data_IF_367907935983
#
_entry.id   IF_367907935983
#
_cell.length_a   1.000
_cell.length_b   1.000
_cell.length_c   1.000
_cell.angle_alpha   90.00
_cell.angle_beta   90.00
_cell.angle_gamma   90.00
#
_symmetry.space_group_name_H-M   'P 1'
#
loop_
_entity.id
_entity.type
_entity.pdbx_description
1 polymer ?
#
# COMPACT_ATOMS: atom_id res chain seq x y z
N UNK A 1 4.95 45.36 48.35
CA UNK A 1 5.42 44.25 47.24
C UNK A 1 5.36 44.84 45.74
N UNK A 2 6.30 45.27 45.30
CA UNK A 2 6.35 46.03 44.15
C UNK A 2 6.26 45.30 43.04
N UNK A 3 5.15 45.15 42.36
CA UNK A 3 4.14 44.54 41.54
C UNK A 3 5.70 44.76 39.90
N UNK A 4 6.13 43.92 39.69
CA UNK A 4 7.33 43.24 38.51
C UNK A 4 6.08 43.51 37.21
N UNK A 5 5.98 44.67 36.56
CA UNK A 5 5.63 44.99 35.12
C UNK A 5 6.69 44.96 34.04
N UNK A 6 6.57 43.36 33.22
CA UNK A 6 6.71 43.60 32.34
C UNK A 6 7.13 44.41 31.19
N UNK A 7 8.11 44.60 30.36
CA UNK A 7 7.95 45.79 29.04
C UNK A 7 7.67 44.78 27.98
N UNK A 8 6.55 45.62 27.08
CA UNK A 8 6.41 44.91 26.21
C UNK A 8 7.16 43.55 25.03
N UNK A 9 8.44 44.70 25.32
CA UNK A 9 10.12 43.64 24.54
C UNK A 9 10.32 42.39 25.20
N UNK A 10 10.20 42.67 26.87
CA UNK A 10 10.59 41.32 27.49
C UNK A 10 9.47 40.22 27.34
N UNK A 11 7.95 40.78 27.14
CA UNK A 11 6.81 39.54 27.00
C UNK A 11 7.15 38.97 25.37
N UNK A 12 7.48 39.56 24.49
CA UNK A 12 7.84 39.05 23.26
C UNK A 12 9.18 38.52 23.30
N UNK A 13 9.78 38.60 23.78
CA UNK A 13 11.08 37.86 24.05
C UNK A 13 10.44 36.30 24.71
N UNK A 14 9.88 36.59 25.98
CA UNK A 14 9.24 34.99 26.73
C UNK A 14 8.90 34.43 25.78
N UNK A 15 7.68 35.36 24.68
CA UNK A 15 6.95 34.60 24.13
C UNK A 15 7.60 33.30 22.99
N UNK A 16 8.69 34.15 22.54
CA UNK A 16 9.70 33.70 21.21
C UNK A 16 10.39 32.29 22.07
N UNK A 17 10.56 32.71 23.57
CA UNK A 17 11.37 31.59 23.92
C UNK A 17 10.27 30.49 24.11
N UNK A 18 9.55 30.52 24.55
CA UNK A 18 8.45 29.46 24.82
C UNK A 18 7.84 28.88 24.01
N UNK A 19 7.83 29.98 22.41
CA UNK A 19 7.67 29.03 21.16
C UNK A 19 8.32 28.26 20.66
N UNK A 20 9.89 28.62 21.09
CA UNK A 20 11.04 27.44 20.50
C UNK A 20 11.40 26.36 21.81
N UNK A 21 11.14 26.63 22.67
CA UNK A 21 11.08 25.47 23.79
C UNK A 21 9.88 23.97 23.38
N UNK A 22 8.55 25.11 22.75
CA UNK A 22 7.69 23.83 22.71
C UNK A 22 8.04 23.05 21.24
N UNK A 23 8.40 24.02 20.39
CA UNK A 23 9.15 23.17 18.85
C UNK A 23 10.04 22.39 19.70
N UNK A 24 10.85 22.86 19.77
CA UNK A 24 12.09 21.85 20.90
C UNK A 24 11.65 20.63 21.02
N UNK A 25 10.72 20.74 22.29
CA UNK A 25 10.05 19.72 23.11
C UNK A 25 9.32 18.91 21.96
N UNK A 26 8.43 19.19 21.11
CA UNK A 26 7.62 18.70 20.09
C UNK A 26 8.46 17.87 19.32
N UNK A 27 9.64 18.23 18.92
CA UNK A 27 10.77 17.70 17.96
C UNK A 27 11.45 16.27 19.25
N UNK A 28 11.63 16.78 20.22
CA UNK A 28 12.20 15.80 21.32
C UNK A 28 11.19 14.49 21.24
N UNK A 29 9.54 14.96 21.20
CA UNK A 29 8.67 13.88 21.25
C UNK A 29 8.66 13.40 20.18
N UNK A 30 8.71 13.34 19.23
CA UNK A 30 8.66 12.92 17.78
C UNK A 30 10.01 11.91 17.34
N UNK A 31 10.87 12.13 17.87
CA UNK A 31 12.28 11.91 18.08
C UNK A 31 12.56 10.73 18.75
N UNK A 32 11.30 10.81 19.59
CA UNK A 32 11.09 9.66 20.87
C UNK A 32 10.28 8.71 20.41
N UNK A 33 9.06 8.75 20.03
CA UNK A 33 7.77 8.53 19.44
C UNK A 33 7.96 8.27 17.86
N UNK A 34 9.45 8.23 17.35
CA UNK A 34 9.09 7.47 15.96
C UNK A 34 8.79 5.87 16.23
N UNK A 35 7.38 5.99 16.04
CA UNK A 35 7.12 4.15 15.94
C UNK A 35 7.86 3.59 15.36
N UNK A 36 8.49 2.34 15.68
CA UNK A 36 8.98 1.66 15.08
C UNK A 36 7.96 0.36 14.61
N UNK A 37 7.96 -0.05 13.17
CA UNK A 37 7.15 -0.96 12.48
C UNK A 37 7.21 -2.23 13.35
N UNK A 38 5.98 -2.46 13.44
CA UNK A 38 6.16 -4.17 14.58
C UNK A 38 5.40 -4.85 13.33
N UNK A 39 6.04 -6.00 12.82
CA UNK A 39 5.63 -7.10 12.02
C UNK A 39 4.40 -7.83 13.29
N UNK A 40 3.33 -7.94 12.81
CA UNK A 40 2.30 -8.71 13.15
C UNK A 40 1.97 -9.63 12.15
N UNK A 41 1.80 -11.05 12.64
CA UNK A 41 1.38 -12.12 12.12
C UNK A 41 0.29 -12.64 12.41
N UNK A 42 -0.71 -12.21 11.78
CA UNK A 42 -2.28 -12.29 11.52
C UNK A 42 -1.98 -13.66 11.30
N UNK A 43 -2.53 -15.05 11.63
CA UNK A 43 -2.83 -16.47 11.23
C UNK A 43 -4.29 -16.49 11.18
N UNK A 44 -5.03 -16.74 9.96
CA UNK A 44 -6.16 -17.05 10.37
C UNK A 44 -6.69 -18.63 11.01
N UNK A 45 -7.71 -18.27 11.63
CA UNK A 45 -7.74 -19.83 12.72
C UNK A 45 -7.88 -20.70 11.18
N UNK A 46 -8.30 -20.97 10.00
CA UNK A 46 -8.85 -22.27 9.31
C UNK A 46 -7.50 -21.98 8.92
N UNK A 47 -6.16 -21.68 9.03
CA UNK A 47 -5.15 -22.43 8.24
C UNK A 47 -4.21 -22.75 9.54
N UNK A 48 -4.61 -22.04 10.91
CA UNK A 48 -3.99 -22.61 12.19
C UNK A 48 -4.59 -24.76 12.36
N UNK A 49 -5.94 -24.45 11.94
CA UNK A 49 -6.28 -25.51 12.05
C UNK A 49 -5.90 -26.65 11.05
N UNK A 50 -5.39 -26.19 9.86
CA UNK A 50 -5.63 -26.94 8.45
C UNK A 50 -3.66 -28.25 8.78
N UNK A 51 -4.15 -29.24 8.21
CA UNK A 51 -2.80 -30.14 7.91
C UNK A 51 -1.25 -29.28 7.45
N UNK A 52 -1.82 -28.13 6.56
CA UNK A 52 -0.45 -27.33 6.10
C UNK A 52 -1.40 -25.78 6.09
N UNK A 53 -0.82 -25.24 7.20
CA UNK A 53 -1.07 -23.48 7.07
C UNK A 53 -0.64 -23.51 6.01
N UNK A 54 -0.11 -23.21 5.37
CA UNK A 54 0.33 -22.75 3.52
C UNK A 54 -0.48 -23.32 2.46
N UNK A 55 -1.08 -22.52 1.68
CA UNK A 55 -1.77 -22.18 0.75
C UNK A 55 -0.80 -22.02 -0.75
N UNK A 56 0.00 -21.64 -0.31
CA UNK A 56 1.46 -21.89 -1.36
C UNK A 56 1.65 -21.06 -2.03
N UNK A 57 1.64 -20.57 -3.47
CA UNK A 57 2.12 -19.34 -3.75
C UNK A 57 0.50 -18.73 -4.18
N UNK A 58 0.52 -17.24 -5.08
CA UNK A 58 -0.71 -17.07 -5.48
C UNK A 58 -0.65 -17.56 -6.52
N UNK A 59 0.19 -17.85 -7.29
CA UNK A 59 0.28 -18.69 -8.85
C UNK A 59 -0.47 -20.25 -8.67
N UNK A 60 0.16 -20.68 -7.50
CA UNK A 60 0.05 -21.98 -7.20
C UNK A 60 -1.27 -22.11 -6.78
N UNK A 61 -1.85 -21.04 -6.08
CA UNK A 61 -3.41 -21.40 -5.55
C UNK A 61 -4.17 -20.96 -6.44
N UNK A 62 -4.39 -20.07 -7.02
CA UNK A 62 -5.44 -19.56 -8.46
C UNK A 62 -4.89 -20.02 -9.44
N UNK A 63 -5.72 -20.23 -10.35
CA UNK A 63 -5.91 -21.06 -11.51
C UNK A 63 -6.17 -19.97 -12.71
N UNK A 64 -5.48 -19.70 -14.31
CA UNK A 64 -6.74 -18.96 -14.67
C UNK A 64 -7.77 -19.52 -14.87
N UNK A 65 -8.70 -18.64 -16.15
CA UNK A 65 -10.03 -19.49 -16.25
C UNK A 65 -9.82 -20.02 -17.01
N UNK A 66 -11.02 -21.57 -17.47
CA UNK A 66 -10.85 -22.00 -18.12
C UNK A 66 -10.75 -21.50 -20.44
N UNK A 67 -9.62 -22.26 -20.73
CA UNK A 67 -9.16 -21.39 -22.18
C UNK A 67 -8.27 -20.33 -21.89
N UNK A 68 -7.53 -19.52 -20.77
CA UNK A 68 -7.13 -18.56 -20.44
C UNK A 68 -5.36 -19.53 -19.74
N UNK A 69 -4.34 -18.76 -20.29
CA UNK A 69 -3.12 -18.77 -20.28
C UNK A 69 -2.48 -17.61 -19.02
N UNK A 70 -1.89 -17.87 -18.26
CA UNK A 70 -0.98 -16.63 -17.69
C UNK A 70 0.14 -16.16 -18.85
N UNK A 71 -0.08 -15.12 -18.54
CA UNK A 71 1.07 -14.00 -19.72
C UNK A 71 2.63 -14.33 -19.11
N UNK A 72 3.40 -14.73 -20.08
CA UNK A 72 4.84 -14.83 -19.69
C UNK A 72 5.13 -13.72 -18.61
N UNK A 73 6.15 -13.97 -17.44
CA UNK A 73 6.64 -12.81 -16.91
C UNK A 73 8.32 -12.77 -16.86
N UNK A 74 8.89 -11.70 -16.92
CA UNK A 74 10.22 -11.58 -16.67
C UNK A 74 10.84 -12.03 -14.94
N UNK A 75 11.49 -12.79 -14.75
CA UNK A 75 11.83 -12.99 -13.35
C UNK A 75 11.84 -11.81 -12.53
N UNK A 76 12.46 -11.02 -12.74
CA UNK A 76 12.15 -9.94 -11.54
C UNK A 76 10.89 -8.77 -12.03
N UNK A 77 10.35 -8.70 -12.77
CA UNK A 77 8.98 -8.15 -13.24
C UNK A 77 8.41 -8.46 -11.81
N UNK A 78 7.58 -7.16 -11.49
CA UNK A 78 6.01 -7.03 -10.97
C UNK A 78 5.49 -8.50 -10.39
N UNK A 79 5.17 -8.59 -11.71
CA UNK A 79 4.15 -9.57 -12.38
C UNK A 79 4.61 -10.78 -11.58
N UNK A 80 6.38 -10.87 -11.74
CA UNK A 80 6.64 -12.36 -11.14
C UNK A 80 6.57 -12.23 -9.73
N UNK A 81 7.01 -11.09 -9.01
CA UNK A 81 6.77 -10.83 -7.83
C UNK A 81 5.51 -10.86 -7.18
N UNK A 82 4.85 -10.99 -7.59
CA UNK A 82 3.11 -10.96 -7.38
C UNK A 82 2.92 -12.47 -7.36
N UNK A 83 3.16 -13.11 -8.66
CA UNK A 83 3.05 -14.65 -8.56
C UNK A 83 3.50 -15.62 -7.45
N UNK A 84 4.73 -14.80 -6.64
CA UNK A 84 5.18 -15.63 -5.64
C UNK A 84 5.01 -15.47 -4.26
N UNK A 85 4.06 -14.20 -4.15
CA UNK A 85 3.50 -14.21 -2.94
C UNK A 85 2.76 -15.05 -1.98
N UNK A 86 3.54 -15.42 -0.99
CA UNK A 86 2.80 -16.48 -0.31
C UNK A 86 1.59 -16.31 0.38
N UNK A 87 0.57 -17.27 0.08
CA UNK A 87 -0.63 -17.29 0.60
C UNK A 87 -1.06 -18.12 2.06
N UNK A 88 -2.21 -17.88 2.53
CA UNK A 88 -2.71 -19.31 3.48
C UNK A 88 -3.34 -19.94 3.06
N UNK A 89 -3.62 -20.71 4.17
CA UNK A 89 -5.03 -21.95 2.99
C UNK A 89 -6.18 -21.55 2.31
N UNK A 90 -6.24 -22.50 1.34
CA UNK A 90 -8.11 -22.04 0.84
C UNK A 90 -8.75 -22.13 2.65
N UNK A 91 -9.27 -20.76 1.64
CA UNK A 91 -10.71 -20.65 2.62
C UNK A 91 -10.32 -19.99 3.99
N UNK A 92 -8.91 -19.42 4.21
CA UNK A 92 -8.86 -19.05 5.11
C UNK A 92 -9.39 -17.56 5.40
N UNK A 93 -9.84 -16.96 6.38
CA UNK A 93 -10.34 -15.67 6.66
C UNK A 93 -9.23 -14.74 6.69
N UNK A 94 -9.89 -13.09 6.15
CA UNK A 94 -8.96 -11.83 6.41
C UNK A 94 -8.72 -11.36 7.63
N UNK A 95 -8.14 -11.45 8.55
CA UNK A 95 -7.73 -10.49 9.48
C UNK A 95 -7.47 -9.07 9.59
N UNK A 96 -8.34 -8.69 10.45
CA UNK A 96 -7.71 -7.36 10.90
C UNK A 96 -6.65 -7.31 11.56
N UNK A 97 -6.08 -5.91 11.90
CA UNK A 97 -4.78 -5.64 12.92
C UNK A 97 -4.68 -5.70 13.72
N UNK A 98 -6.74 -5.62 14.27
CA UNK A 98 -6.84 -6.32 15.84
C UNK A 98 -6.43 -7.92 16.13
N UNK A 99 -6.51 -8.82 15.10
CA UNK A 99 -6.63 -10.34 14.99
C UNK A 99 -8.15 -10.64 15.19
N UNK A 100 -8.53 -9.99 14.69
CA UNK A 100 -10.45 -10.43 14.38
C UNK A 100 -10.51 -11.09 12.81
N UNK A 101 -10.79 -12.14 13.10
CA UNK A 101 -11.28 -12.86 11.35
C UNK A 101 -12.57 -12.03 10.89
N UNK A 102 -12.42 -12.23 9.52
CA UNK A 102 -13.11 -11.38 8.99
C UNK A 102 -13.61 -12.45 7.68
N UNK A 103 -14.91 -13.12 7.55
CA UNK A 103 -15.42 -13.71 6.31
C UNK A 103 -14.25 -13.71 5.60
N UNK A 104 -14.04 -14.23 4.61
CA UNK A 104 -13.25 -14.57 3.43
C UNK A 104 -13.84 -14.39 2.51
N UNK A 105 -15.18 -14.64 2.17
CA UNK A 105 -16.59 -14.35 0.63
C UNK A 105 -15.74 -13.40 0.05
N UNK A 106 -15.37 -12.60 0.54
CA UNK A 106 -15.17 -11.64 -0.70
C UNK A 106 -13.16 -11.89 -0.93
N UNK A 107 -12.36 -12.66 -0.42
CA UNK A 107 -11.14 -12.91 -1.00
C UNK A 107 -11.22 -14.45 -1.82
N UNK A 108 -10.32 -14.63 -2.54
CA UNK A 108 -9.72 -15.89 -3.53
C UNK A 108 -8.58 -16.56 -2.95
N UNK A 109 -8.26 -15.45 -2.22
CA UNK A 109 -7.38 -16.62 -1.36
C UNK A 109 -6.24 -15.01 -0.17
N UNK A 110 -5.90 -14.99 0.82
CA UNK A 110 -4.90 -13.85 1.55
C UNK A 110 -3.60 -14.01 1.95
N UNK A 111 -3.19 -13.37 1.63
CA UNK A 111 -1.79 -13.30 1.60
C UNK A 111 -1.19 -13.55 2.90
N UNK A 112 -0.05 -14.13 3.37
CA UNK A 112 0.64 -14.29 4.36
C UNK A 112 1.36 -13.18 4.85
N UNK A 113 1.65 -12.23 4.27
CA UNK A 113 2.20 -10.67 3.98
C UNK A 113 1.60 -10.12 5.57
N UNK A 114 2.64 -9.84 6.54
CA UNK A 114 2.65 -9.04 7.69
C UNK A 114 1.96 -7.86 7.58
N UNK A 115 1.34 -7.38 8.58
CA UNK A 115 0.88 -5.95 9.07
C UNK A 115 1.38 -5.58 10.33
N UNK A 116 0.89 -3.89 10.15
CA UNK A 116 1.27 -3.68 11.71
C UNK A 116 0.44 -4.11 12.67
N UNK A 117 1.05 -3.69 13.77
CA UNK A 117 -0.36 -3.66 14.69
C UNK A 117 -0.65 -2.30 15.45
N UNK A 118 -1.11 -1.38 14.37
CA UNK A 118 -1.91 -0.95 14.07
C UNK A 118 -2.83 -0.60 13.11
N UNK A 119 -3.86 0.29 13.05
CA UNK A 119 -4.56 0.97 12.05
C UNK A 119 -4.42 1.38 10.85
N UNK A 120 -3.06 0.69 10.62
CA UNK A 120 -2.28 0.99 8.89
C UNK A 120 -2.23 -0.09 7.95
N UNK A 121 -1.80 0.29 7.00
CA UNK A 121 -1.58 -1.08 6.03
C UNK A 121 -3.33 -1.13 5.18
N UNK A 122 -4.13 -0.01 5.35
CA UNK A 122 -5.24 0.09 4.35
C UNK A 122 -5.43 -0.43 2.80
N UNK A 123 -6.32 0.31 2.36
CA UNK A 123 -6.50 0.05 0.94
C UNK A 123 -4.93 0.48 0.26
N UNK A 124 -4.84 1.80 0.19
CA UNK A 124 -3.72 2.47 -0.13
C UNK A 124 -2.32 2.14 0.24
N UNK A 125 -2.52 1.77 1.45
CA UNK A 125 -1.16 1.18 2.43
C UNK A 125 -0.76 -0.36 1.47
N UNK A 126 -1.60 -0.98 1.27
CA UNK A 126 -1.53 -2.25 0.83
C UNK A 126 -0.86 -2.57 -0.41
N UNK A 127 -1.03 -1.16 -1.39
CA UNK A 127 -0.42 -1.11 -2.65
C UNK A 127 0.60 -0.92 -2.23
N UNK A 128 0.34 0.32 -1.75
CA UNK A 128 2.36 0.84 -1.20
C UNK A 128 3.13 -0.04 -0.93
N UNK A 129 2.57 -0.51 0.23
CA UNK A 129 3.29 -1.92 0.79
C UNK A 129 4.25 -3.06 -0.05
N UNK A 130 3.25 -3.34 -1.43
CA UNK A 130 3.88 -4.29 -2.13
C UNK A 130 4.61 -3.94 -3.15
N UNK A 131 4.39 -2.70 -3.77
CA UNK A 131 5.08 -1.88 -4.90
C UNK A 131 6.54 -1.53 -3.90
N UNK A 132 6.39 -1.60 -2.70
CA UNK A 132 7.89 -1.22 -1.69
C UNK A 132 8.53 -2.44 -1.60
N UNK A 133 7.69 -3.17 -1.40
CA UNK A 133 8.67 -4.79 -1.18
C UNK A 133 9.38 -4.76 -2.48
N UNK A 134 8.67 -5.27 -3.63
CA UNK A 134 9.25 -5.18 -4.97
C UNK A 134 10.27 -4.32 -4.74
N UNK A 135 10.56 -2.90 -5.07
CA UNK A 135 11.55 -2.34 -5.08
C UNK A 135 12.64 -2.67 -4.55
N UNK A 136 12.66 -2.83 -3.00
CA UNK A 136 13.15 -3.18 -2.37
C UNK A 136 14.12 -4.40 -2.34
N UNK A 137 13.60 -5.59 -2.74
CA UNK A 137 13.74 -6.73 -3.37
C UNK A 137 14.57 -6.72 -4.56
N UNK A 138 14.17 -5.89 -5.51
CA UNK A 138 14.64 -5.74 -6.81
C UNK A 138 15.96 -4.38 -6.23
N UNK A 139 16.03 -4.11 -5.78
CA UNK A 139 17.04 -2.83 -5.42
C UNK A 139 16.86 -1.73 -6.45
N UNK A 140 15.61 -1.40 -6.53
CA UNK A 140 15.15 -0.14 -7.36
C UNK A 140 14.92 0.79 -6.17
N UNK A 141 15.82 1.03 -5.09
CA UNK A 141 15.45 2.03 -4.10
C UNK A 141 15.24 3.48 -4.59
N UNK A 142 15.73 3.78 -5.68
CA UNK A 142 15.48 5.56 -5.78
C UNK A 142 13.63 5.59 -6.29
N UNK A 143 12.86 4.36 -6.86
CA UNK A 143 12.04 3.99 -7.02
C UNK A 143 10.99 4.77 -5.82
N UNK A 144 11.41 4.07 -4.60
CA UNK A 144 10.82 4.00 -3.35
C UNK A 144 10.79 5.50 -2.77
N UNK A 145 9.30 6.36 -3.42
CA UNK A 145 9.46 7.81 -3.19
C UNK A 145 7.56 7.89 -3.57
N UNK A 146 7.36 8.36 -2.04
CA UNK A 146 5.75 8.52 -2.01
C UNK A 146 5.53 9.81 -1.57
N UNK A 147 4.10 10.39 -2.04
CA UNK A 147 3.95 11.31 -1.64
C UNK A 147 2.61 11.74 -0.46
N UNK A 148 2.79 12.49 0.49
CA UNK A 148 1.75 11.97 1.21
C UNK A 148 0.66 12.98 0.74
N UNK A 149 -0.53 12.86 1.29
CA UNK A 149 -2.09 13.72 1.00
C UNK A 149 -1.72 15.00 1.53
N UNK A 150 -0.86 15.94 1.41
CA UNK A 150 -0.34 17.35 1.24
C UNK A 150 0.29 17.53 0.35
N UNK A 151 0.83 16.39 -0.61
CA UNK A 151 1.81 16.69 -1.69
C UNK A 151 3.32 16.80 -1.34
N UNK A 152 3.78 16.72 0.07
CA UNK A 152 4.84 16.58 0.55
C UNK A 152 5.39 14.52 -0.01
N UNK A 153 6.97 15.10 -0.94
CA UNK A 153 7.59 13.96 -1.28
C UNK A 153 8.30 13.60 -0.03
N UNK A 154 8.00 12.57 -0.01
CA UNK A 154 9.19 11.53 0.89
C UNK A 154 10.20 10.29 0.17
N UNK A 155 10.96 10.16 0.54
CA UNK A 155 12.07 8.98 -0.41
C UNK A 155 12.98 8.20 0.32
N UNK A 156 12.69 6.96 0.46
CA UNK A 156 13.60 5.70 0.80
C UNK A 156 15.31 6.08 1.02
N UNK A 157 15.49 7.16 0.06
CA UNK A 157 16.93 7.32 -0.15
C UNK A 157 17.24 7.85 1.27
N UNK A 158 16.45 9.28 1.52
CA UNK A 158 16.95 9.95 2.50
C UNK A 158 16.72 9.28 3.55
N UNK A 159 15.40 8.49 4.25
CA UNK A 159 15.32 7.46 5.14
C UNK A 159 16.45 6.92 5.51
N UNK A 160 16.85 6.08 4.90
CA UNK A 160 18.04 4.92 4.58
C UNK A 160 19.13 5.68 5.17
N UNK A 161 19.69 6.82 4.67
CA UNK A 161 20.46 8.14 5.29
C UNK A 161 20.57 8.69 6.66
N UNK A 162 19.53 8.06 7.69
CA UNK A 162 19.11 9.29 8.24
C UNK A 162 18.11 9.88 8.83
N UNK A 163 17.52 10.26 7.48
CA UNK A 163 16.86 11.70 7.57
C UNK A 163 15.38 10.96 8.11
N UNK A 164 14.64 11.97 8.61
CA UNK A 164 12.88 11.57 9.49
C UNK A 164 12.34 12.76 8.80
N UNK A 165 11.45 12.33 8.27
CA UNK A 165 10.37 13.44 8.06
C UNK A 165 9.20 13.47 9.22
N UNK A 166 9.30 14.58 9.82
CA UNK A 166 8.39 15.51 10.53
C UNK A 166 6.90 16.33 10.26
N UNK A 167 5.86 15.90 10.73
CA UNK A 167 4.65 16.66 10.12
C UNK A 167 3.81 17.08 11.19
N UNK A 168 3.87 18.78 10.96
CA UNK A 168 2.80 19.16 12.34
C UNK A 168 2.06 19.32 12.42
N UNK A 169 0.92 18.25 12.79
CA UNK A 169 -0.71 18.21 12.33
C UNK A 169 -1.70 19.16 12.18
N UNK A 170 -1.26 20.66 13.40
CA UNK A 170 -2.15 21.57 13.29
C UNK A 170 -2.11 22.21 12.14
N UNK A 171 -1.41 22.21 11.30
CA UNK A 171 -1.05 23.23 9.69
C UNK A 171 -0.42 22.38 8.80
N UNK A 172 -0.26 20.90 8.88
CA UNK A 172 -0.49 20.17 8.03
C UNK A 172 1.01 20.14 6.99
N UNK A 173 2.19 20.78 8.22
CA UNK A 173 3.82 21.37 7.09
C UNK A 173 4.63 19.98 7.89
N UNK A 174 5.27 19.22 6.62
CA UNK A 174 6.09 18.00 6.89
C UNK A 174 7.72 19.25 6.74
N UNK A 175 8.52 18.61 7.13
CA UNK A 175 9.71 18.80 6.83
C UNK A 175 10.87 17.64 7.07
N UNK A 176 12.09 17.82 6.86
CA UNK A 176 13.05 16.65 7.39
C UNK A 176 13.99 17.04 8.28
N UNK A 177 14.40 16.25 8.68
CA UNK A 177 15.82 16.13 9.96
C UNK A 177 16.46 15.13 10.10
N UNK A 178 17.91 15.12 10.02
CA UNK A 178 18.84 13.91 9.61
C UNK A 178 18.95 13.76 11.59
N UNK A 179 18.39 12.62 12.09
CA UNK A 179 18.42 12.19 13.58
C UNK A 179 18.95 10.96 14.06
N UNK A 180 19.34 10.30 12.81
CA UNK A 180 19.87 8.93 12.84
C UNK A 180 21.05 8.78 12.23
N UNK A 181 21.84 7.61 12.70
CA UNK A 181 22.72 7.34 11.13
C UNK A 181 22.04 6.39 10.33
N UNK A 182 23.50 5.92 8.84
CA UNK A 182 22.85 5.44 8.10
C UNK A 182 22.25 4.00 7.99
N UNK A 183 21.18 3.24 7.79
CA UNK A 183 20.23 2.46 8.11
C UNK A 183 19.73 1.43 6.86
N UNK A 184 19.79 0.59 5.96
CA UNK A 184 19.11 0.40 4.69
C UNK A 184 18.92 -1.02 5.32
N UNK A 185 18.28 -1.10 6.19
CA UNK A 185 17.07 -2.76 6.74
C UNK A 185 16.05 -2.66 6.69
N UNK A 186 15.74 -3.94 5.83
CA UNK A 186 14.11 -4.33 5.37
C UNK A 186 13.69 -3.52 6.63
N UNK A 187 14.13 -3.54 8.17
CA UNK A 187 13.26 -2.79 9.08
C UNK A 187 12.98 -1.11 9.13
N UNK A 188 14.34 -0.75 8.80
CA UNK A 188 14.05 0.31 8.40
C UNK A 188 13.41 1.25 7.22
N UNK A 189 12.89 0.24 6.26
CA UNK A 189 12.12 0.16 4.93
C UNK A 189 10.58 0.32 5.41
N UNK A 190 9.91 -0.55 6.63
CA UNK A 190 8.88 -1.18 7.25
C UNK A 190 8.58 0.29 7.92
N UNK A 191 10.09 1.21 8.77
CA UNK A 191 9.44 1.89 9.44
C UNK A 191 9.29 3.21 8.30
N UNK A 192 9.81 3.33 7.41
CA UNK A 192 10.03 4.38 5.99
C UNK A 192 8.15 4.30 5.86
N UNK A 193 7.83 2.95 5.66
CA UNK A 193 6.32 2.96 4.96
C UNK A 193 5.02 2.74 6.17
N UNK A 194 5.87 3.08 7.16
CA UNK A 194 4.61 3.42 8.32
C UNK A 194 4.61 4.88 8.37
N UNK A 195 5.87 5.46 8.24
CA UNK A 195 5.66 7.16 8.16
C UNK A 195 4.82 7.54 7.14
N UNK A 196 5.14 6.41 5.59
CA UNK A 196 4.21 6.71 4.59
C UNK A 196 2.62 6.90 4.66
N UNK A 197 2.32 5.42 5.42
CA UNK A 197 1.12 5.03 5.67
C UNK A 197 0.42 6.02 6.30
N UNK A 198 0.90 6.69 7.47
CA UNK A 198 0.23 7.79 8.08
C UNK A 198 -0.28 9.33 7.79
N UNK A 199 -0.11 9.82 6.48
CA UNK A 199 0.11 10.72 5.81
C UNK A 199 -0.48 11.00 4.43
N UNK A 200 0.12 9.13 3.46
CA UNK A 200 -0.63 9.33 2.25
C UNK A 200 -1.92 8.35 2.02
N UNK A 201 -2.61 7.81 1.12
CA UNK A 201 -3.89 7.58 0.44
C UNK A 201 -4.22 7.72 -0.28
N UNK A 202 -5.78 7.60 -0.78
CA UNK A 202 -5.80 7.29 -2.06
C UNK A 202 -6.02 8.38 -3.30
N UNK A 203 -6.04 9.66 -2.20
CA UNK A 203 -5.63 11.02 -2.75
C UNK A 203 -4.37 11.04 -3.79
N UNK A 204 -2.89 10.83 -2.75
CA UNK A 204 -1.52 10.82 -3.22
C UNK A 204 -1.10 9.85 -4.34
N UNK A 205 -2.34 8.32 -4.04
CA UNK A 205 -2.17 7.60 -5.27
C UNK A 205 -2.77 8.05 -6.51
N UNK A 206 -3.94 8.66 -6.06
CA UNK A 206 -4.02 9.51 -8.10
C UNK A 206 -3.52 10.48 -8.00
N UNK A 207 -3.01 11.24 -7.21
CA UNK A 207 -2.16 12.74 -7.50
C UNK A 207 -1.10 11.77 -8.48
N UNK A 208 -0.16 11.14 -8.07
CA UNK A 208 0.89 10.41 -8.40
C UNK A 208 0.88 9.36 -9.69
N UNK A 209 -0.26 9.38 -10.03
CA UNK A 209 -0.75 8.34 -11.49
C UNK A 209 -1.71 9.05 -12.41
N UNK A 210 -0.93 8.55 -13.56
CA UNK A 210 -2.25 9.03 -14.97
C UNK A 210 -2.93 7.46 -15.21
N UNK A 211 -4.15 8.03 -15.74
CA UNK A 211 -5.14 7.38 -16.50
C UNK A 211 -4.59 6.40 -17.34
N UNK A 212 -5.04 5.48 -18.10
CA UNK A 212 -4.63 4.28 -18.99
C UNK A 212 -5.91 3.68 -19.26
N UNK A 213 -5.61 3.23 -20.67
CA UNK A 213 -6.65 2.39 -21.35
C UNK A 213 -6.48 0.95 -20.67
N UNK A 214 -7.55 0.49 -20.91
CA UNK A 214 -7.58 -1.17 -20.78
C UNK A 214 -6.54 -2.38 -21.23
N UNK A 215 -6.02 -1.60 -22.71
CA UNK A 215 -5.09 -2.19 -23.29
C UNK A 215 -3.79 -2.23 -23.08
N UNK A 216 -3.76 -0.99 -22.68
CA UNK A 216 -2.31 -1.05 -21.47
C UNK A 216 -2.48 -1.57 -20.63
N UNK A 217 -2.98 -2.00 -19.62
CA UNK A 217 -3.42 -2.37 -18.49
C UNK A 217 -2.15 -3.75 -17.87
N UNK A 218 -1.59 -3.67 -17.14
CA UNK A 218 -0.62 -4.48 -16.52
C UNK A 218 -0.30 -4.54 -15.11
N UNK A 219 0.33 -5.63 -14.85
CA UNK A 219 0.81 -5.95 -13.40
C UNK A 219 0.92 -4.93 -12.66
N UNK A 220 0.92 -4.66 -11.50
CA UNK A 220 1.41 -3.31 -10.61
C UNK A 220 0.32 -1.80 -10.97
N UNK A 221 -0.20 -1.95 -12.21
CA UNK A 221 -1.38 -0.68 -12.76
C UNK A 221 -2.57 -0.54 -11.41
N UNK A 222 -3.41 0.01 -10.75
CA UNK A 222 -3.75 0.39 -10.21
C UNK A 222 -5.44 0.53 -10.41
N UNK A 223 -6.65 0.41 -10.08
CA UNK A 223 -7.79 0.66 -10.03
C UNK A 223 -8.12 1.68 -8.91
N UNK A 224 -7.81 2.96 -8.94
CA UNK A 224 -7.99 3.85 -7.92
C UNK A 224 -8.75 5.23 -8.09
N UNK A 225 -9.67 5.22 -7.12
CA UNK A 225 -10.56 6.81 -6.39
C UNK A 225 -10.12 7.25 -5.38
N UNK A 226 -9.59 8.47 -5.77
CA UNK A 226 -9.09 9.19 -4.49
C UNK A 226 -10.24 9.88 -3.97
N UNK A 227 -10.00 10.05 -2.32
CA UNK A 227 -10.95 11.13 -1.66
C UNK A 227 -11.31 9.96 -0.30
N UNK A 228 -13.04 10.60 -0.14
CA UNK A 228 -13.11 9.81 0.86
C UNK A 228 -14.70 10.43 0.35
N UNK A 229 -15.64 8.98 0.44
CA UNK A 229 -15.57 7.69 0.07
C UNK A 229 -14.23 7.60 -1.08
N UNK A 230 -12.84 6.81 -0.86
CA UNK A 230 -12.56 6.73 -1.63
C UNK A 230 -11.37 5.53 -1.83
N UNK A 231 -11.13 4.47 -3.00
CA UNK A 231 -10.30 2.80 -2.56
C UNK A 231 -9.45 2.73 -3.65
N UNK A 232 -8.74 1.71 -3.80
CA UNK A 232 -7.76 1.45 -4.48
C UNK A 232 -7.44 0.37 -4.53
N UNK A 233 -7.23 -0.74 -5.57
CA UNK A 233 -6.74 -1.68 -6.10
C UNK A 233 -5.91 -2.15 -6.77
N UNK A 234 -5.36 -2.91 -7.08
CA UNK A 234 -3.87 -2.86 -7.64
C UNK A 234 -4.09 -4.54 -8.30
N UNK A 235 -3.56 -4.58 -9.58
CA UNK A 235 -3.60 -5.85 -10.52
C UNK A 235 -2.46 -6.34 -10.30
N UNK A 236 -2.72 -7.58 -9.88
CA UNK A 236 -1.62 -8.96 -9.24
C UNK A 236 -1.70 -9.92 -10.08
N UNK A 237 -1.93 -10.02 -11.31
CA UNK A 237 -1.80 -11.39 -11.95
C UNK A 237 -2.47 -10.74 -13.71
N UNK A 238 -2.22 -11.25 -14.62
CA UNK A 238 -2.74 -11.33 -15.61
C UNK A 238 -2.62 -12.78 -16.26
N UNK A 239 -3.69 -13.01 -17.50
CA UNK A 239 -4.04 -13.90 -18.27
C UNK A 239 -4.61 -13.64 -19.39
N UNK A 240 -4.20 -14.56 -20.70
CA UNK A 240 -4.97 -14.28 -22.06
C UNK A 240 -5.56 -15.30 -22.37
N UNK A 241 -6.33 -15.28 -23.28
CA UNK A 241 -7.00 -16.37 -23.85
C UNK A 241 -6.32 -16.62 -25.64
N UNK A 242 -6.62 -17.60 -26.42
CA UNK A 242 -6.33 -18.00 -27.96
C UNK A 242 -6.79 -16.55 -28.89
N UNK A 243 -8.04 -15.97 -28.21
CA UNK A 243 -8.05 -14.86 -29.27
C UNK A 243 -7.75 -13.43 -28.55
N UNK A 244 -6.53 -13.27 -27.63
CA UNK A 244 -6.33 -12.47 -27.29
C UNK A 244 -6.87 -11.30 -26.28
N UNK A 245 -7.76 -11.81 -25.57
CA UNK A 245 -8.90 -11.68 -24.73
C UNK A 245 -8.07 -11.55 -23.17
N UNK A 246 -8.00 -10.70 -22.59
CA UNK A 246 -7.33 -11.10 -20.74
C UNK A 246 -8.10 -10.79 -19.70
N UNK A 247 -7.31 -11.13 -18.93
CA UNK A 247 -8.20 -11.24 -17.47
C UNK A 247 -7.50 -10.80 -16.70
N UNK A 248 -7.40 -10.50 -15.64
CA UNK A 248 -6.82 -10.30 -14.40
C UNK A 248 -7.09 -10.31 -12.92
N UNK A 249 -6.51 -10.70 -11.88
CA UNK A 249 -6.62 -11.15 -10.99
C UNK A 249 -5.93 -9.06 -10.01
N UNK A 250 -6.94 -9.15 -8.87
CA UNK A 250 -7.15 -7.72 -8.37
C UNK A 250 -6.52 -8.02 -6.70
N UNK A 251 -5.27 -7.38 -6.49
CA UNK A 251 -4.86 -7.59 -4.82
C UNK A 251 -6.02 -5.76 -4.07
N UNK A 252 -6.33 -6.33 -2.62
CA UNK A 252 -6.49 -5.22 -2.04
C UNK A 252 -5.88 -5.41 -0.72
N UNK A 253 -5.90 -4.41 0.17
CA UNK A 253 -6.31 -4.35 1.59
C UNK A 253 -7.56 -3.29 2.03
N UNK A 254 -8.14 -3.41 3.33
CA UNK A 254 -9.47 -2.69 3.19
C UNK A 254 -9.57 -1.92 4.85
N UNK A 255 -10.54 -1.04 4.94
CA UNK A 255 -10.57 -0.79 6.54
C UNK A 255 -11.64 -1.17 7.30
N UNK A 256 -11.75 -1.38 8.28
CA UNK A 256 -10.11 -1.47 9.78
C UNK A 256 -8.91 -1.91 8.49
N UNK A 257 -7.80 -1.33 9.03
CA UNK A 257 -6.23 -2.36 8.10
C UNK A 257 -6.51 -3.87 8.64
N UNK A 258 -6.66 -4.78 7.59
CA UNK A 258 -6.70 -5.78 7.28
C UNK A 258 -5.28 -6.95 6.65
N UNK A 259 -5.30 -7.91 6.50
CA UNK A 259 -4.69 -8.74 6.07
C UNK A 259 -5.09 -8.27 4.38
N UNK A 260 -3.99 -8.45 3.35
CA UNK A 260 -3.49 -7.50 2.06
C UNK A 260 -4.47 -9.37 1.12
N UNK A 261 -5.14 -9.59 0.27
CA UNK A 261 -5.79 -10.28 -0.28
C UNK A 261 -6.08 -10.60 -1.79
N UNK A 262 -6.02 -11.34 -2.55
CA UNK A 262 -6.89 -11.56 -3.61
C UNK A 262 -8.92 -11.46 -3.32
N UNK A 263 -8.94 -10.18 -4.32
CA UNK A 263 -11.03 -10.22 -4.36
C UNK A 263 -11.33 -11.27 -4.87
N UNK A 264 -12.97 -11.53 -4.40
CA UNK A 264 -13.40 -12.84 -5.09
C UNK A 264 -13.46 -12.10 -6.02
N UNK A 265 -13.81 -12.87 -7.21
CA UNK A 265 -15.01 -12.70 -8.40
C UNK A 265 -16.26 -12.05 -7.85
N UNK A 266 -16.98 -11.52 -9.05
CA UNK A 266 -18.66 -10.76 -9.05
C UNK A 266 -19.42 -12.53 -8.40
N UNK A 267 -20.27 -12.16 -8.19
CA UNK A 267 -21.33 -12.65 -7.44
C UNK A 267 -21.60 -14.22 -8.59
N UNK A 268 -22.01 -13.51 -9.73
CA UNK A 268 -22.52 -14.31 -10.52
C UNK A 268 -21.26 -15.20 -11.75
N UNK A 269 -19.97 -14.80 -11.28
CA UNK A 269 -18.83 -15.70 -11.68
C UNK A 269 -18.01 -16.52 -10.79
N UNK A 270 -17.79 -17.63 -11.79
CA UNK A 270 -17.23 -18.79 -11.04
C UNK A 270 -15.32 -18.76 -10.62
N UNK A 271 -14.89 -17.32 -10.87
CA UNK A 271 -13.88 -16.73 -10.76
C UNK A 271 -13.44 -16.23 -10.37
N UNK A 272 -12.29 -15.66 -9.92
CA UNK A 272 -11.86 -14.24 -9.27
C UNK A 272 -11.46 -13.45 -10.35
N UNK A 273 -11.10 -13.85 -11.36
CA UNK A 273 -10.45 -13.02 -12.84
C UNK A 273 -11.65 -12.17 -13.26
N UNK A 274 -11.56 -10.88 -13.34
CA UNK A 274 -11.71 -9.97 -14.19
C UNK A 274 -11.88 -9.74 -15.39
N UNK A 275 -12.36 -9.76 -16.07
CA UNK A 275 -12.28 -9.20 -17.72
C UNK A 275 -12.11 -7.96 -18.26
N UNK A 276 -11.36 -7.94 -19.08
CA UNK A 276 -11.11 -6.42 -19.71
C UNK A 276 -12.72 -5.61 -19.63
N UNK A 277 -13.70 -6.32 -20.31
CA UNK A 277 -15.15 -5.87 -20.18
C UNK A 277 -15.63 -5.34 -19.17
N UNK A 278 -15.48 -5.87 -17.79
CA UNK A 278 -15.81 -5.64 -16.76
C UNK A 278 -14.76 -4.85 -16.36
N UNK A 279 -13.79 -4.34 -16.15
CA UNK A 279 -13.01 -3.38 -15.82
C UNK A 279 -12.81 -2.12 -16.78
N UNK A 280 -13.59 -2.07 -17.72
CA UNK A 280 -13.99 -1.16 -18.75
C UNK A 280 -15.60 -0.47 -18.21
N UNK A 281 -15.96 -1.46 -17.47
CA UNK A 281 -17.46 -0.78 -17.32
C UNK A 281 -17.41 0.62 -16.35
N UNK A 282 -18.49 1.38 -16.31
CA UNK A 282 -18.84 2.52 -15.63
C UNK A 282 -20.65 2.66 -15.48
N UNK A 283 -20.63 2.10 -14.23
CA UNK A 283 -20.18 2.34 -13.04
C UNK A 283 -19.12 1.09 -13.58
N UNK A 284 -18.08 0.44 -12.41
CA UNK A 284 -17.20 -0.07 -12.34
C UNK A 284 -17.51 -1.29 -11.13
N UNK A 285 -18.02 -2.35 -11.39
CA UNK A 285 -18.41 -3.13 -10.32
C UNK A 285 -17.29 -4.19 -9.54
N UNK A 286 -16.72 -4.06 -8.31
CA UNK A 286 -15.78 -5.27 -8.26
C UNK A 286 -16.54 -5.88 -6.45
N UNK A 287 -16.10 -7.24 -6.56
CA UNK A 287 -17.17 -7.55 -5.22
C UNK A 287 -17.03 -7.04 -4.14
N UNK A 288 -15.79 -5.98 -3.45
CA UNK A 288 -15.31 -5.43 -2.73
C UNK A 288 -15.88 -3.81 -2.63
N UNK A 289 -16.06 -3.12 -3.84
CA UNK A 289 -15.92 -1.85 -4.04
C UNK A 289 -16.70 -1.61 -5.55
N UNK A 290 -17.30 -0.57 -5.69
CA UNK A 290 -18.00 0.39 -6.71
C UNK A 290 -17.82 1.39 -7.06
N UNK A 291 -16.77 1.33 -7.97
CA UNK A 291 -16.16 2.94 -8.83
C UNK A 291 -17.46 3.25 -9.78
N UNK A 292 -18.09 4.97 -9.03
CA UNK A 292 -18.59 5.22 -10.25
C UNK A 292 -17.96 6.62 -10.51
N UNK A 293 -16.66 6.51 -10.89
CA UNK A 293 -15.92 7.55 -11.76
C UNK A 293 -15.11 7.19 -12.92
N UNK A 294 -15.17 8.19 -14.18
CA UNK A 294 -14.03 7.56 -14.86
C UNK A 294 -12.43 7.53 -15.01
N UNK A 295 -11.80 7.34 -15.34
CA UNK A 295 -10.57 7.20 -15.42
C UNK A 295 -9.74 6.34 -14.29
N UNK A 296 -10.55 5.57 -13.50
CA UNK A 296 -10.26 4.87 -12.31
C UNK A 296 -8.87 4.03 -12.57
N UNK A 297 -8.91 3.73 -13.86
CA UNK A 297 -7.38 2.90 -14.06
C UNK A 297 -6.69 3.52 -14.22
N UNK A 298 -5.47 3.12 -13.82
CA UNK A 298 -3.90 4.17 -13.38
C UNK A 298 -2.81 3.28 -13.30
N UNK A 299 -2.04 4.33 -14.21
CA UNK A 299 -0.55 3.78 -13.99
C UNK A 299 -0.24 4.79 -13.27
N UNK A 300 0.99 4.29 -12.07
CA UNK A 300 1.88 4.91 -10.85
C UNK A 300 2.79 5.53 -12.23
N UNK A 301 3.28 7.05 -11.52
CA UNK A 301 4.80 7.63 -12.53
C UNK A 301 5.76 7.28 -12.70
N UNK A 302 6.17 5.82 -11.49
CA UNK A 302 7.27 5.34 -12.01
C UNK A 302 7.23 3.98 -13.00
N UNK A 303 5.74 3.50 -12.97
CA UNK A 303 5.28 2.65 -14.15
C UNK A 303 6.22 1.09 -13.26
N UNK A 304 5.79 0.02 -14.11
CA UNK A 304 6.52 -1.20 -13.68
C UNK A 304 6.06 -1.99 -14.97
N UNK A 305 7.45 -2.14 -15.57
CA UNK A 305 7.96 -2.65 -17.11
C UNK A 305 7.54 -4.51 -16.14
N UNK A 306 6.54 -4.84 -17.35
CA UNK A 306 5.80 -6.04 -17.00
C UNK A 306 6.50 -6.81 -17.94
N UNK A 307 6.55 -7.43 -18.59
CA UNK A 307 7.28 -8.24 -19.84
C UNK A 307 8.81 -7.96 -20.18
N UNK A 308 9.22 -9.31 -20.68
CA UNK A 308 9.97 -9.25 -21.78
C UNK A 308 9.96 -8.01 -23.11
N UNK A 309 9.68 -6.90 -23.00
CA UNK A 309 10.02 -5.61 -23.93
C UNK A 309 11.16 -6.73 -24.28
N UNK A 310 10.87 -8.00 -25.34
CA UNK A 310 11.81 -8.74 -26.07
C UNK A 310 12.11 -7.44 -27.68
N UNK A 311 13.06 -6.95 -26.77
CA UNK A 311 14.57 -6.12 -28.23
C UNK A 311 14.16 -6.64 -29.55
#
# INVERSE_FOLDING_TARGET
MKKFKLTKKQIIIRLILLAVFLVVLYVLMCVRACPAWKDNVQMPPEAAEAANPSGGTQESAIAPPEGYVRVPAAEDSFLAFMRRQPVWAAGSSIMTYEGRAISSVNAAAVYTLTQPDEDLQQCADTVIRLWSEYFYETKQYDRLAFSYSSGYQTRWEDWKNGWRYLTVPVIGWTFRLKLKGSDDSLQQMHNYLHSVMNYAGTLSLEAESQPISISEAHAGDIICKGGAPGHVVVIADEAENAEGKRCFLLAQGFMPAQSAHIIAGLKTDDTPWYTEEQLSANPLYLSSYTYYSDNVLRRWKEGFPNAAETE
#
